data_IF_997010526450
#
_entry.id   IF_997010526450
#
_cell.length_a   1.000
_cell.length_b   1.000
_cell.length_c   1.000
_cell.angle_alpha   90.00
_cell.angle_beta   90.00
_cell.angle_gamma   90.00
#
_symmetry.space_group_name_H-M   'P 1'
#
loop_
_entity.id
_entity.type
_entity.pdbx_description
1 polymer ?
#
# COMPACT_ATOMS: atom_id res chain seq x y z
N UNK A 1 26.61 14.13 -25.66
CA UNK A 1 26.05 14.43 -24.36
C UNK A 1 27.22 13.75 -23.23
N UNK A 2 27.89 13.95 -22.73
CA UNK A 2 28.64 13.10 -21.62
C UNK A 2 27.76 12.37 -20.38
N UNK A 3 27.28 11.52 -20.54
CA UNK A 3 25.89 10.62 -19.13
C UNK A 3 27.02 10.61 -18.38
N UNK A 4 26.16 11.58 -17.50
CA UNK A 4 27.16 11.50 -16.23
C UNK A 4 26.74 10.00 -15.40
N UNK A 5 27.54 9.16 -15.32
CA UNK A 5 26.98 7.28 -14.54
C UNK A 5 26.49 8.17 -13.63
N UNK A 6 25.28 6.94 -13.73
CA UNK A 6 24.39 7.14 -12.53
C UNK A 6 25.29 6.59 -11.34
N UNK A 7 25.28 6.89 -9.83
CA UNK A 7 25.55 5.86 -9.21
C UNK A 7 25.16 4.82 -8.46
N UNK A 8 25.83 3.26 -8.80
CA UNK A 8 25.58 2.42 -8.71
C UNK A 8 24.51 2.29 -6.54
N UNK A 9 24.71 3.24 -6.37
CA UNK A 9 24.37 3.10 -5.03
C UNK A 9 22.56 3.80 -4.74
N UNK A 10 22.62 4.64 -5.96
CA UNK A 10 21.19 5.38 -6.49
C UNK A 10 20.92 4.18 -7.33
N UNK A 11 21.35 3.25 -8.29
CA UNK A 11 20.61 2.45 -8.79
C UNK A 11 20.06 1.21 -7.87
N UNK A 12 20.54 0.69 -6.65
CA UNK A 12 20.06 0.12 -5.95
C UNK A 12 18.85 1.04 -5.04
N UNK A 13 18.92 1.71 -4.44
CA UNK A 13 18.03 2.11 -4.05
C UNK A 13 16.78 2.66 -4.49
N UNK A 14 17.07 2.64 -5.86
CA UNK A 14 15.98 3.08 -7.02
C UNK A 14 15.13 1.85 -7.12
N UNK A 15 15.89 0.58 -7.48
CA UNK A 15 15.27 -0.48 -7.35
C UNK A 15 14.69 -1.31 -6.14
N UNK A 16 14.98 -1.01 -4.96
CA UNK A 16 14.50 -1.11 -3.52
C UNK A 16 13.25 0.03 -3.49
N UNK A 17 13.50 1.03 -3.46
CA UNK A 17 11.97 1.56 -3.79
C UNK A 17 10.84 1.47 -4.57
N UNK A 18 11.18 0.47 -5.96
CA UNK A 18 10.30 0.28 -6.72
C UNK A 18 9.67 -0.77 -6.23
N UNK A 19 10.58 -2.01 -5.84
CA UNK A 19 10.01 -3.31 -4.87
C UNK A 19 9.52 -2.95 -3.86
N UNK A 20 9.29 -2.07 -2.99
CA UNK A 20 8.66 -1.48 -1.84
C UNK A 20 7.01 -0.36 -2.34
N UNK A 21 6.77 -0.80 -3.94
CA UNK A 21 5.27 -0.62 -4.52
C UNK A 21 5.75 1.45 -4.78
N UNK A 22 6.99 1.91 -4.73
CA UNK A 22 6.61 3.36 -4.91
C UNK A 22 6.55 3.76 -6.91
N UNK A 23 5.31 5.02 -6.82
CA UNK A 23 5.04 5.09 -8.23
C UNK A 23 6.88 5.27 -8.96
N UNK A 24 7.24 5.10 -10.03
CA UNK A 24 7.98 5.36 -11.05
C UNK A 24 8.16 6.94 -11.01
N UNK A 25 7.37 7.96 -10.70
CA UNK A 25 7.29 8.75 -10.58
C UNK A 25 7.75 9.68 -9.29
N UNK A 26 7.07 9.41 -8.16
CA UNK A 26 7.98 9.38 -7.21
C UNK A 26 9.30 9.35 -7.01
N UNK A 27 9.84 8.21 -7.35
CA UNK A 27 11.09 7.52 -7.28
C UNK A 27 11.88 8.65 -8.36
N UNK A 28 11.62 8.76 -9.65
CA UNK A 28 12.17 10.08 -10.51
C UNK A 28 12.42 10.68 -9.83
N UNK A 29 11.62 11.89 -8.94
CA UNK A 29 11.35 13.03 -8.69
C UNK A 29 12.46 12.86 -7.31
N UNK A 30 12.37 12.21 -6.40
CA UNK A 30 13.03 11.73 -5.22
C UNK A 30 14.60 11.67 -5.26
N UNK A 31 15.05 10.90 -6.63
CA UNK A 31 16.75 11.33 -6.67
C UNK A 31 16.88 11.66 -8.07
N UNK A 32 15.85 12.57 -8.95
CA UNK A 32 16.11 13.87 -9.35
C UNK A 32 16.75 13.10 -10.71
N UNK A 33 16.44 11.72 -10.85
CA UNK A 33 16.48 11.42 -12.22
C UNK A 33 15.22 11.02 -13.06
N UNK A 34 15.25 10.95 -14.57
CA UNK A 34 14.12 10.89 -15.52
C UNK A 34 13.08 9.62 -15.42
N UNK A 35 12.24 9.66 -15.47
CA UNK A 35 11.22 8.32 -15.55
C UNK A 35 11.82 7.10 -16.29
N UNK A 36 12.14 7.74 -17.72
CA UNK A 36 13.02 6.78 -18.55
C UNK A 36 14.11 6.03 -17.91
N UNK A 37 15.30 7.00 -17.36
CA UNK A 37 16.26 6.73 -16.66
C UNK A 37 15.39 5.49 -15.58
N UNK A 38 14.48 5.80 -14.31
CA UNK A 38 14.04 4.76 -13.77
C UNK A 38 13.71 3.41 -14.22
N UNK A 39 13.42 3.29 -15.63
CA UNK A 39 12.61 2.30 -16.44
C UNK A 39 13.53 1.45 -16.67
N UNK A 40 14.79 2.19 -17.17
CA UNK A 40 15.77 1.36 -17.49
C UNK A 40 16.90 0.62 -16.26
N UNK A 41 16.68 1.50 -15.27
CA UNK A 41 17.68 1.02 -13.96
C UNK A 41 17.04 -0.03 -13.43
N UNK A 42 15.61 -0.56 -13.57
CA UNK A 42 14.54 -1.80 -13.09
C UNK A 42 14.63 -2.52 -14.51
N UNK A 43 15.01 -2.07 -15.24
CA UNK A 43 15.23 -2.95 -16.71
C UNK A 43 16.66 -3.92 -16.83
N UNK A 44 17.50 -3.28 -16.60
CA UNK A 44 18.96 -3.50 -16.41
C UNK A 44 18.77 -4.08 -15.18
N UNK A 45 19.25 -5.51 -15.24
CA UNK A 45 18.90 -6.65 -14.34
C UNK A 45 20.50 -6.99 -14.32
N UNK A 46 21.28 -6.75 -13.05
CA UNK A 46 22.50 -7.32 -12.78
C UNK A 46 22.21 -8.85 -13.15
N UNK A 47 23.22 -9.28 -13.56
CA UNK A 47 23.53 -11.15 -13.77
C UNK A 47 23.28 -11.87 -12.64
N UNK A 48 22.27 -12.63 -12.30
CA UNK A 48 22.10 -13.23 -11.30
C UNK A 48 20.91 -12.72 -10.06
N UNK A 49 19.72 -11.68 -10.68
CA UNK A 49 18.38 -11.17 -10.16
C UNK A 49 17.48 -12.01 -11.06
N UNK A 50 17.28 -13.54 -11.33
CA UNK A 50 16.50 -13.94 -12.22
C UNK A 50 15.59 -14.37 -10.87
N UNK A 51 14.36 -13.35 -10.64
CA UNK A 51 12.96 -14.07 -10.29
C UNK A 51 13.43 -12.90 -7.96
N UNK A 52 12.10 -12.75 -7.95
CA UNK A 52 11.01 -12.58 -8.29
C UNK A 52 10.28 -11.32 -7.99
N UNK A 53 9.44 -10.94 -8.36
CA UNK A 53 8.43 -10.12 -8.41
C UNK A 53 7.45 -10.74 -7.25
N UNK A 54 8.14 -10.15 -5.60
CA UNK A 54 7.24 -10.58 -4.58
C UNK A 54 5.89 -10.31 -4.73
N UNK A 55 5.53 -11.38 -4.23
CA UNK A 55 3.52 -11.74 -4.01
C UNK A 55 3.40 -10.25 -3.85
N UNK A 56 2.86 -9.46 -4.18
CA UNK A 56 1.95 -8.22 -3.42
C UNK A 56 0.81 -8.83 -2.13
N UNK A 57 0.81 -10.64 -1.90
CA UNK A 57 -0.17 -10.94 -0.73
C UNK A 57 -0.21 -10.13 0.25
N UNK A 58 0.97 -9.93 0.76
CA UNK A 58 0.60 -9.10 2.56
C UNK A 58 0.31 -8.05 2.61
N UNK A 59 -0.27 -7.27 1.31
CA UNK A 59 -0.92 -5.78 1.61
C UNK A 59 -2.47 -5.92 1.35
N UNK A 60 -2.54 -7.01 0.22
CA UNK A 60 -4.41 -7.14 0.39
C UNK A 60 -4.61 -8.03 1.58
N UNK A 61 -3.73 -9.12 1.99
CA UNK A 61 -4.01 -9.91 3.21
C UNK A 61 -4.42 -8.76 4.38
N UNK A 62 -3.51 -7.76 4.74
CA UNK A 62 -3.59 -6.32 5.68
C UNK A 62 -5.08 -5.54 5.23
N UNK A 63 -5.25 -5.16 4.03
CA UNK A 63 -6.12 -4.61 3.66
C UNK A 63 -7.53 -5.26 3.98
N UNK A 64 -7.49 -6.89 3.42
CA UNK A 64 -8.72 -7.77 3.87
C UNK A 64 -9.03 -8.28 5.11
N UNK A 65 -8.05 -7.95 6.18
CA UNK A 65 -7.89 -8.28 7.56
C UNK A 65 -8.66 -6.57 8.32
N UNK A 66 -8.38 -5.28 7.52
CA UNK A 66 -8.75 -4.24 8.21
C UNK A 66 -9.99 -4.35 7.92
N UNK A 67 -10.58 -4.34 6.43
CA UNK A 67 -11.95 -4.40 5.94
C UNK A 67 -12.90 -5.14 6.69
N UNK A 68 -12.60 -6.71 7.41
CA UNK A 68 -13.00 -7.47 8.10
C UNK A 68 -13.83 -6.56 9.56
N UNK A 69 -12.33 -6.32 10.14
CA UNK A 69 -12.41 -5.71 11.50
C UNK A 69 -13.39 -4.64 11.51
N UNK A 70 -13.34 -4.03 10.87
CA UNK A 70 -14.25 -2.98 10.13
C UNK A 70 -15.74 -3.08 10.26
N UNK A 71 -16.22 -3.99 9.63
CA UNK A 71 -17.58 -5.08 8.87
C UNK A 71 -18.25 -5.44 11.19
N UNK A 72 -16.85 -6.12 11.20
CA UNK A 72 -17.67 -6.33 12.91
C UNK A 72 -17.64 -5.31 13.41
N UNK A 73 -16.93 -4.08 13.63
CA UNK A 73 -17.34 -2.98 14.48
C UNK A 73 -18.88 -2.16 13.79
N UNK A 74 -19.08 -2.13 13.05
CA UNK A 74 -20.28 -2.04 11.76
C UNK A 74 -21.20 -2.89 12.56
N UNK A 75 -21.22 -3.88 12.53
CA UNK A 75 -22.34 -5.15 12.92
C UNK A 75 -23.13 -5.05 14.23
N UNK A 76 -21.72 -4.27 15.60
CA UNK A 76 -21.68 -4.65 17.50
C UNK A 76 -22.71 -3.08 16.76
N UNK A 77 -21.91 -2.11 16.69
CA UNK A 77 -22.89 -0.94 16.37
C UNK A 77 -23.84 -0.43 16.37
N UNK A 78 -24.64 -1.32 15.11
CA UNK A 78 -25.64 -1.79 14.73
C UNK A 78 -27.25 -2.02 15.77
N UNK A 79 -26.20 -3.36 16.22
CA UNK A 79 -26.87 -3.79 17.42
C UNK A 79 -27.26 -3.13 18.74
N UNK A 80 -26.36 -2.24 18.96
CA UNK A 80 -26.33 -1.57 19.95
C UNK A 80 -27.00 -0.12 19.87
N UNK A 81 -27.41 0.46 18.62
CA UNK A 81 -28.14 1.46 18.05
C UNK A 81 -29.60 0.63 18.87
N UNK A 82 -30.06 -0.62 17.76
CA UNK A 82 -31.32 -1.34 17.80
C UNK A 82 -31.75 -1.70 19.33
N UNK A 83 -31.13 -1.83 20.09
CA UNK A 83 -31.22 -2.30 22.08
C UNK A 83 -31.63 -0.93 22.23
N UNK A 84 -30.49 0.21 21.71
CA UNK A 84 -30.89 1.50 22.63
C UNK A 84 -32.16 2.35 21.87
N UNK A 85 -32.65 2.24 20.81
CA UNK A 85 -34.09 2.20 20.32
C UNK A 85 -35.22 1.57 20.99
N UNK A 86 -34.50 0.07 21.22
CA UNK A 86 -35.33 -0.70 22.04
C UNK A 86 -36.18 -0.26 23.67
N UNK A 87 -34.89 -0.28 23.66
CA UNK A 87 -34.36 0.55 25.71
C UNK A 87 -35.77 1.47 25.55
N UNK A 88 -35.35 2.76 24.41
CA UNK A 88 -36.16 3.91 24.13
C UNK A 88 -37.25 4.24 24.53
N UNK A 89 -38.18 2.93 23.35
CA UNK A 89 -39.48 2.46 22.88
C UNK A 89 -40.00 1.97 24.20
N UNK A 90 -38.94 1.22 25.00
CA UNK A 90 -39.70 0.31 26.21
C UNK A 90 -40.02 1.76 27.40
N UNK A 91 -39.28 2.28 27.51
CA UNK A 91 -38.97 3.46 28.56
C UNK A 91 -40.12 4.43 28.03
N UNK A 92 -40.71 4.86 26.81
CA UNK A 92 -41.51 6.13 26.99
C UNK A 92 -43.05 5.01 26.60
N UNK A 93 -43.05 3.86 26.54
CA UNK A 93 -44.50 3.16 26.75
C UNK A 93 -44.76 3.14 28.01
N UNK A 94 -44.33 3.18 29.08
CA UNK A 94 -44.00 3.64 30.61
C UNK A 94 -44.32 4.46 31.19
N UNK A 95 -44.67 5.48 30.24
CA UNK A 95 -45.67 6.95 30.90
C UNK A 95 -47.16 7.46 29.96
#
# INVERSE_FOLDING_TARGET
>A
MAGKKIDEKTRREVRTSYKNGVPKKKIAERFSISVTSVTRIIKEQPPGEKGAAEPRKSRDEEIKMKIAAIERRIRDLEEKILQMEAKKKKKGFWF
#
